data_IF_817747230366
#
_entry.id   IF_817747230366
#
_cell.length_a   1.000
_cell.length_b   1.000
_cell.length_c   1.000
_cell.angle_alpha   90.00
_cell.angle_beta   90.00
_cell.angle_gamma   90.00
#
_symmetry.space_group_name_H-M   'P 1'
#
loop_
_entity.id
_entity.type
_entity.pdbx_description
1 polymer ?
#
# COMPACT_ATOMS: atom_id res chain seq x y z
N UNK A 1 -24.92 -13.13 11.29
CA UNK A 1 -23.41 -13.94 12.42
C UNK A 1 -22.35 -15.16 11.79
N UNK A 2 -22.77 -15.81 11.02
CA UNK A 2 -22.24 -16.94 10.76
C UNK A 2 -20.45 -16.84 10.14
N UNK A 3 -21.11 -15.70 8.86
CA UNK A 3 -19.66 -15.94 8.27
C UNK A 3 -18.64 -14.82 9.28
N UNK A 4 -18.88 -13.76 9.83
CA UNK A 4 -17.92 -13.01 10.66
C UNK A 4 -16.94 -14.32 11.41
N UNK A 5 -17.93 -14.92 12.40
CA UNK A 5 -17.07 -15.99 13.25
C UNK A 5 -16.03 -17.12 12.24
N UNK A 6 -16.59 -17.18 11.41
CA UNK A 6 -15.87 -18.37 10.39
C UNK A 6 -14.41 -17.37 9.94
N UNK A 7 -15.02 -16.44 9.31
CA UNK A 7 -13.51 -15.75 9.24
C UNK A 7 -12.53 -15.20 10.09
N UNK A 8 -13.47 -14.74 11.41
CA UNK A 8 -12.05 -14.73 12.58
C UNK A 8 -11.58 -16.14 12.63
N UNK A 9 -12.42 -17.33 12.48
CA UNK A 9 -11.31 -19.15 12.94
C UNK A 9 -10.68 -18.85 11.91
N UNK A 10 -10.80 -18.61 10.89
CA UNK A 10 -9.80 -18.75 9.53
C UNK A 10 -8.44 -17.63 9.79
N UNK A 11 -8.92 -16.31 10.40
CA UNK A 11 -7.83 -15.75 10.15
C UNK A 11 -6.80 -15.59 11.73
N UNK A 12 -7.42 -16.35 12.60
CA UNK A 12 -7.29 -16.64 14.28
C UNK A 12 -5.35 -16.36 14.67
N UNK A 13 -4.95 -17.28 13.47
CA UNK A 13 -3.40 -16.85 13.88
C UNK A 13 -2.62 -15.52 13.56
N UNK A 14 -3.23 -15.11 12.41
CA UNK A 14 -2.68 -13.60 11.90
C UNK A 14 -3.41 -12.14 13.14
N UNK A 15 -4.48 -12.91 13.87
CA UNK A 15 -4.67 -11.81 15.08
C UNK A 15 -4.09 -12.16 15.99
N UNK A 16 -3.54 -13.27 16.35
CA UNK A 16 -2.24 -13.61 17.56
C UNK A 16 -1.28 -12.96 17.46
N UNK A 17 -0.62 -13.20 16.04
CA UNK A 17 0.67 -12.46 15.45
C UNK A 17 0.79 -11.07 15.73
N UNK A 18 -0.41 -10.58 15.24
CA UNK A 18 -1.07 -9.00 15.28
C UNK A 18 -0.54 -8.42 16.98
N UNK A 19 -0.74 -9.22 17.55
CA UNK A 19 -0.64 -8.72 19.05
C UNK A 19 0.72 -8.92 19.48
N UNK A 20 1.48 -9.94 19.25
CA UNK A 20 2.34 -10.79 19.99
C UNK A 20 4.13 -10.09 19.17
N UNK A 21 3.47 -9.58 18.07
CA UNK A 21 4.68 -8.82 17.34
C UNK A 21 4.19 -7.23 17.38
N UNK A 22 5.86 -6.70 17.57
CA UNK A 22 5.62 -4.90 17.83
C UNK A 22 5.38 -4.49 16.23
N UNK A 23 4.95 -5.33 14.63
CA UNK A 23 4.71 -5.06 14.17
C UNK A 23 3.67 -3.87 13.51
N UNK A 24 3.63 -3.02 13.47
CA UNK A 24 2.47 -2.20 12.94
C UNK A 24 2.20 -2.11 11.70
N UNK A 25 0.82 -2.38 11.24
CA UNK A 25 0.46 -2.23 9.80
C UNK A 25 0.02 -0.41 9.54
N UNK A 26 0.60 0.05 10.15
CA UNK A 26 0.25 1.81 10.00
C UNK A 26 0.98 1.91 8.62
N UNK A 27 2.75 1.85 8.55
CA UNK A 27 3.47 2.08 7.28
C UNK A 27 2.60 1.28 6.10
N UNK A 28 1.63 0.58 5.95
CA UNK A 28 1.25 -0.15 4.77
C UNK A 28 -0.07 0.54 4.61
N UNK A 29 -0.67 1.17 5.66
CA UNK A 29 -1.93 1.58 5.70
C UNK A 29 -1.54 3.34 5.05
N UNK A 30 -0.82 3.62 5.35
CA UNK A 30 0.00 5.03 5.22
C UNK A 30 0.22 5.06 3.64
N UNK A 31 0.96 4.11 2.87
CA UNK A 31 0.99 3.56 1.51
C UNK A 31 -0.42 3.89 0.85
N UNK A 32 -1.04 3.02 1.68
CA UNK A 32 -2.48 2.64 0.70
C UNK A 32 -3.28 3.68 0.93
N UNK A 33 -3.42 5.04 1.53
CA UNK A 33 -3.59 5.91 1.49
C UNK A 33 -3.45 6.61 0.60
N UNK A 34 -1.96 7.28 0.48
CA UNK A 34 -1.35 8.08 -0.56
C UNK A 34 -2.01 7.49 -1.99
N UNK A 35 -1.50 6.10 -2.54
CA UNK A 35 -1.85 5.59 -3.40
C UNK A 35 -3.63 5.86 -3.83
N UNK A 36 -4.77 5.75 -3.00
CA UNK A 36 -6.09 5.98 -3.03
C UNK A 36 -6.03 7.37 -3.17
N UNK A 37 -5.24 8.48 -2.70
CA UNK A 37 -5.45 9.95 -2.97
C UNK A 37 -5.10 10.50 -4.37
N UNK A 38 -3.69 9.64 -4.83
CA UNK A 38 -3.52 9.75 -6.13
C UNK A 38 -4.60 9.44 -6.89
N UNK A 39 -5.00 8.30 -7.25
CA UNK A 39 -5.86 7.92 -7.63
C UNK A 39 -7.15 8.65 -7.83
N UNK A 40 -7.94 9.44 -6.76
CA UNK A 40 -9.07 10.19 -6.68
C UNK A 40 -8.83 11.47 -7.15
N UNK A 41 -7.22 11.82 -7.38
CA UNK A 41 -6.81 13.35 -7.89
C UNK A 41 -6.56 12.76 -9.61
N UNK A 42 -6.04 11.77 -9.95
CA UNK A 42 -5.63 11.72 -10.78
C UNK A 42 -6.84 11.47 -12.12
N UNK A 43 -7.55 12.40 -12.41
CA UNK A 43 -8.37 12.38 -13.67
C UNK A 43 -7.71 12.49 -14.88
N UNK A 44 -7.80 11.38 -15.52
CA UNK A 44 -6.64 11.04 -16.85
C UNK A 44 -5.53 10.08 -16.93
N UNK A 45 -5.76 8.95 -15.63
CA UNK A 45 -4.66 8.44 -16.14
C UNK A 45 -5.24 7.45 -16.65
N UNK A 46 -4.61 7.31 -18.07
CA UNK A 46 -5.20 6.50 -19.15
C UNK A 46 -4.84 4.96 -19.02
N UNK A 47 -3.70 4.69 -18.54
CA UNK A 47 -2.99 3.57 -18.27
C UNK A 47 -2.34 3.53 -16.58
N UNK A 48 -2.03 1.88 -16.28
CA UNK A 48 -1.11 1.57 -15.41
C UNK A 48 -0.04 2.19 -15.15
N UNK A 49 0.59 2.32 -16.14
CA UNK A 49 2.23 3.38 -16.17
C UNK A 49 2.05 4.47 -16.08
N UNK A 50 1.25 5.33 -16.09
CA UNK A 50 1.23 7.00 -16.03
C UNK A 50 0.51 6.81 -14.65
N UNK A 51 -0.37 6.05 -13.98
CA UNK A 51 -0.41 5.52 -12.52
C UNK A 51 0.73 5.41 -12.22
N UNK A 52 1.63 4.73 -11.95
CA UNK A 52 2.75 3.94 -11.29
C UNK A 52 3.56 5.22 -11.97
N UNK A 53 4.02 6.02 -12.74
CA UNK A 53 4.77 7.44 -13.03
C UNK A 53 4.32 8.25 -11.96
N UNK A 54 2.91 8.46 -11.66
CA UNK A 54 2.56 9.73 -10.59
C UNK A 54 3.28 9.47 -9.40
N UNK A 55 2.43 7.87 -9.23
CA UNK A 55 2.95 7.39 -7.25
C UNK A 55 4.65 7.32 -7.04
N UNK A 56 5.21 7.28 -7.88
CA UNK A 56 6.87 7.26 -8.11
C UNK A 56 7.40 9.13 -7.96
N UNK A 57 6.62 9.84 -8.52
CA UNK A 57 6.74 11.08 -8.33
C UNK A 57 6.28 11.63 -7.00
N UNK A 58 4.80 11.51 -6.59
CA UNK A 58 4.15 11.98 -5.22
C UNK A 58 5.43 11.49 -4.20
N UNK A 59 5.79 10.50 -4.16
CA UNK A 59 6.82 9.77 -3.08
C UNK A 59 8.41 10.46 -3.15
N UNK A 60 8.10 11.65 -4.25
CA UNK A 60 9.48 12.13 -4.21
C UNK A 60 10.82 11.01 -4.14
N UNK A 61 10.59 9.74 -4.86
CA UNK A 61 11.80 9.37 -5.63
C UNK A 61 11.67 9.45 -6.71
N UNK A 62 12.24 10.32 -7.02
CA UNK A 62 13.05 10.98 -8.43
C UNK A 62 14.58 10.96 -8.10
N UNK A 63 14.67 9.69 -8.72
CA UNK A 63 15.58 8.64 -8.64
C UNK A 63 16.26 9.83 -10.15
N UNK A 64 16.90 10.61 -9.84
CA UNK A 64 18.44 11.40 -10.41
C UNK A 64 18.90 9.87 -11.38
N UNK A 65 18.85 9.56 -12.45
CA UNK A 65 19.77 8.90 -12.96
C UNK A 65 20.78 8.86 -12.42
N UNK A 66 21.04 8.10 -11.56
CA UNK A 66 22.26 7.39 -11.01
C UNK A 66 23.10 6.72 -12.12
N UNK A 67 23.82 7.37 -12.73
CA UNK A 67 24.42 6.73 -14.06
C UNK A 67 25.35 4.93 -13.73
N UNK A 68 25.05 5.03 -12.48
CA UNK A 68 25.80 3.44 -11.93
C UNK A 68 24.72 2.77 -11.26
N UNK A 69 23.32 2.63 -11.56
CA UNK A 69 22.73 2.28 -11.10
C UNK A 69 22.50 0.63 -11.97
N UNK A 70 23.55 -0.17 -11.54
CA UNK A 70 23.87 -1.64 -12.12
C UNK A 70 22.18 -2.22 -12.30
#
# INVERSE_FOLDING_TARGET
MHTTLLTFKRNYRGVINGIDLEYSNGCLEGLNRKIKQIERTAFGCRNFVNLLKRIHLEENVVTEKDPYSI
#
